data_IF_877806075972
#
_entry.id   IF_877806075972
#
_cell.length_a   1.000
_cell.length_b   1.000
_cell.length_c   1.000
_cell.angle_alpha   90.00
_cell.angle_beta   90.00
_cell.angle_gamma   90.00
#
_symmetry.space_group_name_H-M   'P 1'
#
loop_
_entity.id
_entity.type
_entity.pdbx_description
1 polymer ?
#
# COMPACT_ATOMS: atom_id res chain seq x y z
N UNK A 1 -9.66 -45.18 -23.49
CA UNK A 1 -9.55 -43.17 -23.54
C UNK A 1 -10.18 -42.47 -23.91
N UNK A 2 -11.41 -42.12 -24.59
CA UNK A 2 -12.09 -41.51 -23.87
C UNK A 2 -11.87 -40.63 -22.19
N UNK A 3 -12.42 -41.69 -21.29
CA UNK A 3 -12.44 -41.75 -19.91
C UNK A 3 -11.18 -40.56 -19.30
N UNK A 4 -10.21 -41.44 -19.86
CA UNK A 4 -8.74 -40.85 -19.23
C UNK A 4 -8.77 -39.49 -19.99
N UNK A 5 -8.99 -39.35 -21.67
CA UNK A 5 -8.86 -37.67 -22.15
C UNK A 5 -10.09 -36.54 -21.15
N UNK A 6 -11.42 -37.08 -20.81
CA UNK A 6 -12.18 -36.63 -20.32
C UNK A 6 -11.35 -36.17 -18.78
N UNK A 7 -11.10 -36.81 -18.04
CA UNK A 7 -10.14 -36.44 -16.77
C UNK A 7 -9.57 -35.61 -16.98
N UNK A 8 -7.92 -35.55 -18.18
CA UNK A 8 -7.39 -34.93 -18.47
C UNK A 8 -7.66 -33.64 -18.57
N UNK A 9 -8.79 -33.66 -19.34
CA UNK A 9 -9.22 -32.02 -19.78
C UNK A 9 -10.10 -31.64 -18.21
N UNK A 10 -10.72 -32.20 -17.48
CA UNK A 10 -11.41 -31.53 -16.56
C UNK A 10 -10.24 -31.19 -15.04
N UNK A 11 -8.88 -31.96 -14.93
CA UNK A 11 -7.72 -31.11 -14.42
C UNK A 11 -7.20 -29.88 -15.02
N UNK A 12 -6.82 -29.98 -16.46
CA UNK A 12 -6.41 -28.87 -17.32
C UNK A 12 -7.64 -27.56 -16.91
N UNK A 13 -8.82 -27.71 -16.90
CA UNK A 13 -9.91 -26.80 -16.48
C UNK A 13 -9.82 -26.26 -15.09
N UNK A 14 -9.41 -27.47 -14.09
CA UNK A 14 -9.49 -26.55 -13.15
C UNK A 14 -8.03 -25.98 -12.46
N UNK A 15 -6.74 -26.53 -13.00
CA UNK A 15 -5.76 -26.09 -13.22
C UNK A 15 -5.15 -24.69 -13.74
N UNK A 16 -6.43 -24.39 -14.46
CA UNK A 16 -6.78 -23.17 -15.10
C UNK A 16 -7.10 -21.87 -14.20
N UNK A 17 -8.49 -22.41 -14.23
CA UNK A 17 -9.20 -21.72 -13.30
C UNK A 17 -8.30 -21.49 -12.06
N UNK A 18 -7.47 -22.51 -11.38
CA UNK A 18 -6.95 -22.31 -9.76
C UNK A 18 -5.60 -20.56 -10.51
N UNK A 19 -5.44 -21.36 -11.94
CA UNK A 19 -4.36 -20.11 -12.02
C UNK A 19 -4.84 -18.74 -12.27
N UNK A 20 -5.75 -18.77 -12.62
CA UNK A 20 -6.43 -17.41 -13.06
C UNK A 20 -7.40 -16.86 -11.39
N UNK A 21 -7.25 -17.70 -10.51
CA UNK A 21 -7.41 -16.87 -8.98
C UNK A 21 -5.90 -16.36 -8.31
N UNK A 22 -4.90 -16.64 -8.76
CA UNK A 22 -3.76 -17.03 -7.63
C UNK A 22 -2.91 -15.89 -8.71
N UNK A 23 -3.06 -15.57 -9.88
CA UNK A 23 -2.49 -15.13 -10.63
C UNK A 23 -2.80 -14.12 -11.57
N UNK A 24 -3.68 -13.00 -11.15
CA UNK A 24 -4.29 -12.01 -12.07
C UNK A 24 -3.20 -11.40 -12.82
N UNK A 25 -1.84 -10.84 -12.78
CA UNK A 25 -0.83 -10.17 -12.94
C UNK A 25 -0.63 -10.91 -14.32
N UNK A 26 -0.75 -12.28 -14.22
CA UNK A 26 -0.28 -13.10 -15.53
C UNK A 26 -0.62 -12.84 -16.77
N UNK A 27 -2.53 -12.13 -16.99
CA UNK A 27 -2.86 -11.75 -17.42
C UNK A 27 -2.92 -10.88 -18.42
N UNK A 28 -3.03 -10.24 -19.92
CA UNK A 28 -2.97 -9.28 -20.79
C UNK A 28 -3.96 -8.46 -19.93
N UNK A 29 -3.61 -6.91 -20.28
CA UNK A 29 -3.62 -5.93 -19.76
C UNK A 29 -5.13 -5.95 -19.91
N UNK A 30 -6.29 -6.48 -21.38
CA UNK A 30 -7.39 -5.92 -20.99
C UNK A 30 -8.64 -6.91 -20.42
N UNK A 31 -7.77 -8.07 -19.64
CA UNK A 31 -8.32 -9.21 -18.94
C UNK A 31 -8.08 -8.81 -17.66
N UNK A 32 -6.95 -7.99 -17.33
CA UNK A 32 -6.77 -7.95 -15.64
C UNK A 32 -7.90 -7.16 -15.35
N UNK A 33 -8.69 -6.37 -16.31
CA UNK A 33 -10.15 -5.47 -15.35
C UNK A 33 -10.97 -6.21 -15.33
N UNK A 34 -11.29 -7.54 -15.67
CA UNK A 34 -12.45 -8.24 -15.90
C UNK A 34 -12.02 -9.13 -14.53
N UNK A 35 -11.24 -9.29 -14.25
CA UNK A 35 -10.31 -9.86 -12.68
C UNK A 35 -11.12 -9.49 -11.64
N UNK A 36 -11.72 -10.67 -10.37
CA UNK A 36 -12.58 -10.35 -9.84
C UNK A 36 -11.35 -9.48 -8.76
N UNK A 37 -11.49 -7.92 -8.49
CA UNK A 37 -10.91 -7.50 -7.22
C UNK A 37 -11.32 -8.32 -5.82
N UNK A 38 -10.24 -8.97 -5.21
CA UNK A 38 -10.52 -9.36 -3.83
C UNK A 38 -11.69 -8.39 -3.47
N UNK A 39 -12.67 -9.17 -3.02
CA UNK A 39 -14.11 -8.67 -2.30
C UNK A 39 -13.40 -8.24 -1.10
N UNK A 40 -12.78 -8.37 -0.36
CA UNK A 40 -11.67 -7.29 0.83
C UNK A 40 -11.41 -6.12 0.40
N UNK A 41 -10.92 -6.14 -0.97
CA UNK A 41 -9.56 -4.89 -1.11
C UNK A 41 -10.87 -3.70 -1.06
N UNK A 42 -11.90 -4.06 -1.22
CA UNK A 42 -12.58 -2.58 -2.10
C UNK A 42 -13.10 -1.96 -0.44
N UNK A 43 -13.71 -3.07 0.42
CA UNK A 43 -14.07 -2.22 1.53
C UNK A 43 -13.11 -1.79 2.92
N UNK A 44 -11.58 -2.44 2.62
CA UNK A 44 -10.86 -2.85 3.59
C UNK A 44 -9.68 -1.46 3.89
N UNK A 45 -9.55 -0.85 4.80
CA UNK A 45 -8.83 0.57 4.41
C UNK A 45 -7.75 -0.68 5.13
N UNK A 46 -6.75 -1.30 4.65
CA UNK A 46 -5.58 -2.19 5.03
C UNK A 46 -4.57 -1.13 5.10
N UNK A 47 -4.11 -2.24 7.05
CA UNK A 47 -2.82 -1.06 7.55
C UNK A 47 -1.62 -2.07 6.89
N UNK A 48 -0.81 -1.11 6.37
CA UNK A 48 0.74 -1.87 5.93
C UNK A 48 1.43 -1.68 6.81
N UNK A 49 2.68 -1.66 7.24
CA UNK A 49 3.63 -1.66 7.75
C UNK A 49 4.96 -1.41 6.74
N UNK A 50 5.38 0.14 7.13
CA UNK A 50 6.58 0.63 6.41
C UNK A 50 7.71 -0.03 7.56
N UNK A 51 8.79 -0.11 7.07
CA UNK A 51 10.23 -0.08 7.83
C UNK A 51 10.93 -0.05 6.92
N UNK A 52 12.40 0.05 7.37
CA UNK A 52 14.11 0.50 6.80
C UNK A 52 14.59 -0.46 6.99
N UNK A 53 15.45 -1.21 5.78
CA UNK A 53 16.50 -2.48 6.28
C UNK A 53 17.68 -1.53 6.78
N UNK A 54 18.87 -2.53 6.72
CA UNK A 54 20.04 -1.96 7.70
C UNK A 54 21.09 -1.20 6.46
N UNK A 55 20.68 -1.52 5.06
CA UNK A 55 21.03 -0.42 4.01
C UNK A 55 20.04 1.02 3.47
N UNK A 56 19.37 0.52 4.41
CA UNK A 56 18.17 2.22 4.69
C UNK A 56 17.11 2.14 3.72
N UNK A 57 17.28 0.97 2.67
CA UNK A 57 15.75 0.89 2.02
C UNK A 57 14.52 0.61 2.81
N UNK A 58 13.30 1.45 2.08
CA UNK A 58 12.10 1.84 2.42
C UNK A 58 11.58 0.56 1.63
N UNK A 59 10.99 -0.55 2.61
CA UNK A 59 9.98 -1.39 2.43
C UNK A 59 8.58 -1.81 3.33
N UNK A 60 7.92 -2.26 2.15
CA UNK A 60 6.25 -1.97 2.83
C UNK A 60 5.48 -3.49 2.98
N UNK A 61 5.10 -4.08 3.96
CA UNK A 61 4.45 -5.14 4.35
C UNK A 61 3.40 -4.96 4.89
N UNK A 62 2.62 -6.30 4.43
CA UNK A 62 1.07 -6.55 5.33
C UNK A 62 1.12 -7.61 6.49
N UNK A 63 2.16 -8.01 7.50
CA UNK A 63 2.68 -8.04 8.42
C UNK A 63 3.67 -7.18 8.93
N UNK A 64 3.62 -7.14 10.51
CA UNK A 64 4.32 -6.30 10.92
C UNK A 64 5.86 -7.31 11.03
N UNK A 65 6.88 -6.37 10.80
CA UNK A 65 8.16 -7.05 11.24
C UNK A 65 8.75 -6.81 12.39
N UNK A 66 9.33 -8.29 13.15
CA UNK A 66 9.28 -9.21 14.27
C UNK A 66 10.61 -7.86 14.58
N UNK A 67 11.52 -8.29 13.97
CA UNK A 67 13.06 -7.61 14.60
C UNK A 67 13.68 -6.37 14.13
N UNK A 68 12.69 -5.13 13.96
CA UNK A 68 12.95 -4.40 13.03
C UNK A 68 11.62 -3.33 13.44
N UNK A 69 11.70 -1.98 14.10
CA UNK A 69 11.32 -0.69 14.09
C UNK A 69 10.71 -0.97 12.84
N UNK A 70 9.08 -0.21 12.76
CA UNK A 70 7.70 -0.37 11.67
C UNK A 70 7.53 0.43 11.68
N UNK A 71 6.58 1.66 10.87
CA UNK A 71 5.51 2.63 11.10
C UNK A 71 3.97 1.68 10.33
N UNK A 72 3.28 1.38 11.18
CA UNK A 72 1.88 1.35 10.66
C UNK A 72 1.14 2.42 9.98
N UNK A 73 0.62 2.33 9.09
CA UNK A 73 -0.14 3.30 8.30
C UNK A 73 -1.11 2.39 7.63
N UNK A 74 -2.40 3.22 7.74
CA UNK A 74 -3.92 2.92 7.04
C UNK A 74 -3.80 3.58 5.80
N UNK A 75 -4.03 2.62 4.73
CA UNK A 75 -3.69 3.11 3.32
C UNK A 75 -5.40 2.97 2.75
N UNK A 76 -6.30 4.28 2.44
CA UNK A 76 -6.99 4.34 1.86
C UNK A 76 -7.08 4.01 0.47
N UNK A 77 -7.59 2.82 0.21
CA UNK A 77 -7.80 2.62 -1.80
C UNK A 77 -8.50 3.60 -2.55
N UNK A 78 -9.45 4.45 -2.38
CA UNK A 78 -10.01 5.33 -2.93
C UNK A 78 -9.78 6.65 -3.20
N UNK A 79 -8.25 6.84 -2.25
CA UNK A 79 -7.71 8.23 -2.30
C UNK A 79 -5.94 7.94 -2.71
N UNK A 80 -5.80 8.76 -3.69
CA UNK A 80 -4.43 8.80 -4.14
C UNK A 80 -3.62 9.92 -2.86
N UNK A 81 -2.83 9.89 -2.53
CA UNK A 81 -2.12 11.25 -1.97
C UNK A 81 -0.62 10.96 -2.46
N UNK A 82 -0.49 12.29 -3.25
CA UNK A 82 0.83 12.43 -3.95
C UNK A 82 1.31 13.29 -2.54
N UNK A 83 2.66 13.10 -2.26
CA UNK A 83 3.58 14.10 -1.39
C UNK A 83 3.67 15.68 -1.73
N UNK A 84 3.39 16.34 -0.76
CA UNK A 84 3.25 17.62 -1.23
C UNK A 84 4.41 18.22 -1.73
N UNK A 85 3.97 18.86 -3.35
CA UNK A 85 5.34 19.35 -3.38
C UNK A 85 5.83 20.44 -3.37
N UNK A 86 6.64 20.24 -2.34
CA UNK A 86 7.40 21.65 -2.22
C UNK A 86 8.30 22.49 -3.33
N UNK A 87 7.58 23.57 -3.99
CA UNK A 87 8.04 24.56 -4.83
C UNK A 87 9.53 24.95 -4.61
N UNK A 88 10.54 24.66 -5.47
CA UNK A 88 11.89 25.02 -5.06
C UNK A 88 12.15 26.02 -4.39
N UNK A 89 11.09 27.22 -4.81
CA UNK A 89 11.00 28.87 -5.30
C UNK A 89 10.04 29.61 -3.89
N UNK A 90 9.31 28.29 -3.23
CA UNK A 90 8.81 28.95 -2.12
C UNK A 90 9.30 29.55 -1.06
N UNK A 91 9.03 30.34 -0.61
CA UNK A 91 10.27 31.08 0.84
C UNK A 91 9.47 30.17 1.65
N UNK A 92 10.55 29.84 2.21
CA UNK A 92 10.70 29.00 3.36
C UNK A 92 9.49 29.39 4.47
N UNK A 93 8.41 28.47 4.94
CA UNK A 93 7.94 28.75 6.53
C UNK A 93 8.69 30.10 7.00
N UNK A 94 8.09 31.03 7.08
CA UNK A 94 8.17 32.68 7.55
C UNK A 94 8.53 31.22 9.28
N UNK A 95 8.94 31.69 9.90
CA UNK A 95 10.17 30.81 10.96
C UNK A 95 8.91 31.26 12.03
N UNK A 96 7.91 30.17 12.33
CA UNK A 96 6.58 30.57 13.24
C UNK A 96 7.85 30.94 15.01
N UNK A 97 8.35 31.59 15.03
CA UNK A 97 9.05 32.20 16.08
C UNK A 97 7.91 32.36 16.83
N UNK A 98 7.98 31.71 17.87
CA UNK A 98 7.26 31.83 19.35
C UNK A 98 7.06 33.21 19.23
N UNK A 99 5.76 33.60 19.33
CA UNK A 99 5.73 34.99 20.14
C UNK A 99 6.12 35.43 21.14
N UNK A 100 6.99 36.09 21.44
CA UNK A 100 7.90 36.26 22.62
C UNK A 100 6.43 36.24 23.70
N UNK A 101 6.84 35.56 25.10
CA UNK A 101 5.24 36.33 25.96
C UNK A 101 5.70 37.94 26.09
N UNK A 102 4.72 38.13 26.36
CA UNK A 102 4.78 39.75 26.53
C UNK A 102 5.61 40.08 28.20
N UNK A 103 6.20 41.12 28.19
CA UNK A 103 7.18 41.25 29.59
C UNK A 103 6.37 41.10 30.79
N UNK A 104 7.33 40.47 31.86
CA UNK A 104 6.76 39.99 33.04
C UNK A 104 6.74 41.41 33.79
N UNK A 105 5.59 42.40 33.61
CA UNK A 105 6.14 43.44 34.61
C UNK A 105 6.21 43.44 35.35
N UNK A 106 7.31 44.13 36.20
CA UNK A 106 7.65 44.38 37.45
C UNK A 106 6.58 45.28 38.36
N UNK A 107 5.46 44.99 38.88
CA UNK A 107 5.14 45.87 39.79
C UNK A 107 5.27 45.32 41.58
N UNK A 108 6.03 45.64 42.15
CA UNK A 108 6.17 46.77 42.64
C UNK A 108 5.53 46.29 43.94
#
# INVERSE_FOLDING_TARGET
MARLLGWTLALLALAAAAWWYYAPQSLPTPLRHAAPVSPNARSTTPTLYKWRDAQGRLNVTDAPPKDRPYEAVQYNPDTNVVPGYRRPDAPGPAEQRPTPPPPSGKSR
#
